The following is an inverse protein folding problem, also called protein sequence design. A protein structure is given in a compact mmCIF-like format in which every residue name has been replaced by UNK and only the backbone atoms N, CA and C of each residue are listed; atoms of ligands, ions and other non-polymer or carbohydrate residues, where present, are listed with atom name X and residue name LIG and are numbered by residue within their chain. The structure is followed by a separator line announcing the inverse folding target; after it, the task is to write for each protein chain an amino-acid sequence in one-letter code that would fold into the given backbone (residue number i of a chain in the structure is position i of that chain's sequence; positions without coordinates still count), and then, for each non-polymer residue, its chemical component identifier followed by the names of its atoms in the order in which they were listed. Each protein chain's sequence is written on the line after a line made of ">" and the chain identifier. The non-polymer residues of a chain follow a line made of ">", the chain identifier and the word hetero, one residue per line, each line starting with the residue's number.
data_IF_070468730061
#
_entry.id   IF_070468730061
#
_cell.length_a   1.000
_cell.length_b   1.000
_cell.length_c   1.000
_cell.angle_alpha   90.00
_cell.angle_beta   90.00
_cell.angle_gamma   90.00
#
_symmetry.space_group_name_H-M   'P 1'
#
loop_
_entity.id
_entity.type
_entity.pdbx_description
1 polymer ?
#
# COMPACT_ATOMS: atom_id res chain seq x y z
N UNK A 1 33.59 -15.33 -5.10
CA UNK A 1 32.53 -14.58 -5.39
C UNK A 1 31.15 -14.90 -5.84
N UNK A 2 29.95 -15.27 -5.28
CA UNK A 2 28.74 -15.91 -5.99
C UNK A 2 28.05 -14.53 -6.35
N UNK A 3 27.61 -14.51 -7.41
CA UNK A 3 26.98 -13.39 -8.74
C UNK A 3 25.55 -13.52 -7.67
N UNK A 4 25.20 -12.31 -7.54
CA UNK A 4 24.05 -11.58 -7.32
C UNK A 4 22.96 -12.34 -7.91
N UNK A 5 22.48 -13.35 -7.43
CA UNK A 5 20.86 -14.18 -7.44
C UNK A 5 20.10 -12.62 -8.36
N UNK A 6 20.11 -12.76 -9.46
CA UNK A 6 18.79 -12.27 -10.46
C UNK A 6 17.30 -12.19 -9.65
N UNK A 7 17.31 -10.75 -8.97
CA UNK A 7 15.75 -10.34 -8.01
C UNK A 7 14.63 -10.63 -9.03
N UNK A 8 14.04 -11.33 -8.90
CA UNK A 8 12.49 -11.71 -9.93
C UNK A 8 11.64 -10.67 -9.48
N UNK A 9 10.64 -10.31 -10.56
CA UNK A 9 9.17 -9.76 -10.25
C UNK A 9 8.16 -10.38 -10.16
N UNK A 10 7.40 -10.57 -9.16
CA UNK A 10 5.93 -11.48 -9.01
C UNK A 10 5.01 -10.43 -9.51
N UNK A 11 3.51 -10.85 -10.45
CA UNK A 11 3.00 -9.64 -10.81
C UNK A 11 1.68 -10.68 -10.57
N UNK A 12 1.09 -10.59 -9.41
CA UNK A 12 -0.60 -11.05 -8.94
C UNK A 12 -1.89 -10.98 -9.39
N UNK A 13 -2.20 -11.70 -10.28
CA UNK A 13 -3.60 -10.99 -10.92
C UNK A 13 -4.77 -11.60 -10.28
N UNK A 14 -5.60 -11.00 -10.51
CA UNK A 14 -7.06 -11.04 -9.51
C UNK A 14 -7.59 -12.60 -9.48
N UNK A 15 -7.28 -13.40 -10.55
CA UNK A 15 -7.89 -14.59 -10.56
C UNK A 15 -6.67 -15.46 -10.09
N UNK A 16 -5.99 -14.71 -9.58
CA UNK A 16 -4.69 -15.45 -8.40
C UNK A 16 -3.49 -16.12 -9.64
N UNK A 17 -3.31 -15.72 -11.02
CA UNK A 17 -2.39 -16.02 -12.06
C UNK A 17 -0.94 -15.43 -11.19
N UNK A 18 0.22 -16.21 -11.20
CA UNK A 18 1.07 -15.79 -11.10
C UNK A 18 2.00 -15.50 -12.26
N UNK A 19 2.55 -14.34 -12.56
CA UNK A 19 3.24 -13.83 -14.11
C UNK A 19 4.65 -13.41 -13.52
N UNK A 20 5.59 -14.19 -13.58
CA UNK A 20 6.93 -13.87 -12.97
C UNK A 20 7.97 -13.28 -14.18
N UNK A 21 8.56 -11.73 -13.99
CA UNK A 21 9.74 -11.18 -14.31
C UNK A 21 10.88 -11.60 -13.96
N UNK A 22 11.87 -11.65 -15.33
CA UNK A 22 13.28 -11.75 -14.57
C UNK A 22 13.83 -10.78 -15.20
N UNK A 23 14.79 -9.68 -14.56
CA UNK A 23 15.47 -8.83 -15.26
C UNK A 23 15.93 -9.20 -16.18
N UNK A 24 15.91 -8.45 -17.44
CA UNK A 24 16.50 -8.60 -18.80
C UNK A 24 18.52 -7.75 -18.50
N UNK A 25 18.96 -9.06 -19.28
CA UNK A 25 20.36 -8.48 -19.82
C UNK A 25 20.24 -7.23 -20.11
N UNK A 26 19.55 -6.58 -20.51
CA UNK A 26 19.57 -5.10 -21.23
C UNK A 26 19.13 -4.07 -20.33
N UNK A 27 19.88 -3.35 -19.18
CA UNK A 27 19.28 -2.57 -18.10
C UNK A 27 18.07 -1.56 -18.31
N UNK A 28 18.42 -0.91 -19.95
CA UNK A 28 17.29 0.16 -20.28
C UNK A 28 16.00 -0.25 -20.75
N UNK A 29 16.08 -1.87 -21.30
CA UNK A 29 15.03 -1.92 -21.64
C UNK A 29 13.59 -2.67 -20.76
N UNK A 30 14.57 -3.16 -19.53
CA UNK A 30 13.63 -4.12 -18.17
C UNK A 30 12.52 -5.16 -18.98
N UNK A 31 11.71 -5.33 -18.08
CA UNK A 31 11.22 -6.68 -18.29
C UNK A 31 9.38 -5.70 -19.06
N UNK A 32 9.21 -6.23 -20.10
CA UNK A 32 8.40 -5.45 -21.35
C UNK A 32 6.63 -6.30 -20.39
N UNK A 33 5.91 -5.31 -20.08
CA UNK A 33 4.45 -5.98 -19.95
C UNK A 33 3.55 -5.75 -20.95
N UNK A 34 2.70 -6.32 -21.67
CA UNK A 34 1.81 -6.45 -22.67
C UNK A 34 1.13 -7.25 -23.24
N UNK A 35 0.27 -6.97 -24.06
CA UNK A 35 -0.43 -8.03 -24.98
C UNK A 35 0.28 -8.84 -26.03
N UNK A 36 1.84 -8.22 -26.64
CA UNK A 36 2.12 -9.03 -27.89
C UNK A 36 3.05 -10.05 -27.54
N UNK A 37 2.94 -11.03 -27.87
CA UNK A 37 3.63 -12.71 -27.84
C UNK A 37 4.69 -13.00 -27.31
N UNK A 38 6.13 -11.37 -27.26
CA UNK A 38 7.35 -11.48 -27.01
C UNK A 38 7.16 -9.89 -25.76
N UNK A 39 6.22 -10.39 -25.34
CA UNK A 39 6.38 -9.43 -24.12
C UNK A 39 7.38 -10.12 -22.79
N UNK A 40 7.65 -9.60 -21.82
CA UNK A 40 8.08 -10.43 -20.54
C UNK A 40 7.32 -11.06 -19.84
N UNK A 41 6.27 -10.56 -19.62
CA UNK A 41 5.22 -10.69 -19.00
C UNK A 41 3.86 -10.41 -20.16
N UNK A 42 3.13 -11.41 -20.09
CA UNK A 42 2.23 -11.23 -20.92
C UNK A 42 0.50 -11.52 -20.19
N UNK A 43 -0.15 -10.19 -20.70
CA UNK A 43 -1.60 -9.90 -20.36
C UNK A 43 -2.29 -9.80 -21.40
N UNK A 44 -3.23 -11.16 -21.26
CA UNK A 44 -4.09 -11.46 -22.33
C UNK A 44 -5.24 -10.70 -21.89
N UNK A 45 -5.25 -8.96 -22.23
CA UNK A 45 -6.49 -7.97 -22.23
C UNK A 45 -6.59 -6.78 -23.22
N UNK A 46 -7.63 -6.59 -23.95
CA UNK A 46 -7.85 -6.02 -25.70
C UNK A 46 -7.41 -4.51 -24.74
N UNK A 47 -7.48 -4.10 -23.49
CA UNK A 47 -7.32 -2.64 -22.67
C UNK A 47 -5.78 -2.64 -23.17
N UNK A 48 -4.69 -3.25 -23.09
CA UNK A 48 -3.29 -3.45 -22.68
C UNK A 48 -3.16 -3.32 -24.23
N UNK A 49 -2.01 -2.20 -24.33
CA UNK A 49 -1.39 -1.81 -25.48
C UNK A 49 -0.21 -3.28 -25.67
N UNK A 50 0.45 -3.59 -27.02
CA UNK A 50 1.40 -4.65 -27.39
C UNK A 50 2.61 -4.70 -26.27
N UNK A 51 2.74 -3.46 -26.29
CA UNK A 51 3.90 -2.84 -25.31
C UNK A 51 3.48 -1.68 -24.44
N UNK A 52 2.90 -2.12 -22.87
CA UNK A 52 2.20 -1.46 -22.42
C UNK A 52 2.86 -0.26 -21.37
N UNK A 53 3.72 -1.37 -20.21
CA UNK A 53 4.78 -0.93 -19.34
C UNK A 53 6.06 -1.28 -19.32
N UNK A 54 6.79 -1.19 -18.84
CA UNK A 54 8.40 -1.60 -18.43
C UNK A 54 8.60 -1.95 -17.05
N UNK A 55 8.85 -2.59 -16.47
CA UNK A 55 9.32 -3.52 -14.83
C UNK A 55 11.16 -3.53 -15.29
N UNK A 56 12.22 -2.12 -14.11
CA UNK A 56 13.17 -2.30 -14.69
C UNK A 56 13.53 -2.67 -12.75
N UNK A 57 14.83 -3.11 -12.83
CA UNK A 57 15.54 -3.47 -11.82
C UNK A 57 16.84 -2.78 -11.72
N UNK A 58 17.25 -2.21 -10.56
CA UNK A 58 18.81 -1.13 -10.74
C UNK A 58 19.84 -2.02 -9.95
N UNK A 59 20.91 -1.97 -9.94
CA UNK A 59 21.89 -2.78 -9.48
C UNK A 59 21.94 -3.54 -7.72
N UNK A 60 20.88 -2.69 -7.32
CA UNK A 60 20.31 -2.94 -5.84
C UNK A 60 19.40 -3.72 -5.87
N UNK A 61 19.03 -4.10 -6.86
CA UNK A 61 17.25 -5.22 -6.89
C UNK A 61 16.18 -4.60 -6.85
N UNK A 62 16.43 -3.13 -6.87
CA UNK A 62 14.92 -1.99 -6.37
C UNK A 62 14.42 -2.52 -7.79
N UNK A 63 13.42 -2.76 -7.85
CA UNK A 63 12.16 -2.41 -8.93
C UNK A 63 11.34 -1.25 -9.24
N UNK A 64 11.47 -0.79 -10.50
CA UNK A 64 10.32 0.33 -10.53
C UNK A 64 9.77 -0.19 -12.24
N UNK A 65 8.72 0.78 -12.28
CA UNK A 65 7.54 0.88 -13.29
C UNK A 65 7.51 1.98 -14.14
N UNK A 66 7.51 2.01 -15.69
CA UNK A 66 7.26 3.13 -16.29
C UNK A 66 6.05 2.71 -17.73
N UNK A 67 5.12 3.72 -17.30
CA UNK A 67 4.35 3.89 -18.60
C UNK A 67 5.33 3.76 -19.97
N UNK A 68 4.99 2.75 -21.08
CA UNK A 68 5.49 3.31 -22.62
C UNK A 68 4.63 3.90 -23.57
N UNK A 69 3.54 4.69 -22.95
CA UNK A 69 2.84 5.31 -23.89
C UNK A 69 1.70 4.59 -24.06
N UNK A 70 1.22 3.94 -23.22
CA UNK A 70 -0.11 3.19 -23.37
C UNK A 70 -1.13 3.33 -23.45
N UNK A 71 -1.91 2.93 -24.69
CA UNK A 71 -3.70 3.51 -24.72
C UNK A 71 -4.39 3.72 -23.30
N UNK A 72 -4.05 2.63 -23.25
CA UNK A 72 -5.48 2.34 -21.36
C UNK A 72 -4.86 2.82 -20.28
N UNK A 73 -2.84 3.30 -20.19
CA UNK A 73 -2.42 3.72 -19.24
C UNK A 73 -2.00 2.90 -18.42
N UNK A 74 -0.87 2.96 -17.55
CA UNK A 74 -0.57 2.62 -16.15
C UNK A 74 -0.59 2.92 -14.92
N UNK A 75 -1.29 2.63 -13.99
CA UNK A 75 -1.34 3.36 -12.64
C UNK A 75 -0.79 2.21 -11.61
N UNK A 76 -0.01 3.20 -10.98
CA UNK A 76 0.68 2.64 -9.71
C UNK A 76 -0.70 3.69 -8.31
N UNK A 77 -0.81 2.35 -7.27
CA UNK A 77 -1.78 2.39 -6.38
C UNK A 77 -2.93 3.66 -6.73
N UNK A 78 -3.71 3.10 -7.66
CA UNK A 78 -4.66 4.00 -7.86
C UNK A 78 -3.79 5.34 -8.59
N UNK A 79 -3.13 6.31 -8.74
CA UNK A 79 -2.48 7.13 -9.87
C UNK A 79 -2.02 7.05 -10.95
N UNK A 80 -2.32 7.42 -11.85
CA UNK A 80 -1.76 7.04 -13.11
C UNK A 80 -0.59 7.90 -13.43
N UNK A 81 0.24 6.94 -14.01
CA UNK A 81 1.41 7.12 -14.36
C UNK A 81 1.71 8.04 -15.66
N UNK A 82 2.76 9.31 -15.42
CA UNK A 82 3.40 10.08 -16.79
C UNK A 82 3.85 9.23 -17.23
N UNK A 83 4.35 9.18 -18.49
CA UNK A 83 5.08 8.05 -19.52
C UNK A 83 6.91 8.65 -19.38
N UNK A 84 7.42 10.16 -18.32
CA UNK A 84 8.16 10.70 -17.88
C UNK A 84 8.86 10.06 -16.46
N UNK A 85 7.60 9.16 -15.45
CA UNK A 85 7.68 8.70 -14.33
C UNK A 85 8.12 7.47 -13.84
N UNK A 86 9.09 7.35 -13.28
CA UNK A 86 9.66 5.76 -13.08
C UNK A 86 9.63 5.54 -11.49
N UNK A 87 8.44 5.31 -10.71
CA UNK A 87 8.40 5.19 -9.54
C UNK A 87 9.11 3.54 -8.83
N UNK A 88 9.36 3.47 -7.88
CA UNK A 88 10.26 2.19 -7.24
C UNK A 88 8.61 1.46 -6.74
N UNK A 89 8.92 0.33 -7.13
CA UNK A 89 8.29 -0.72 -6.56
C UNK A 89 7.95 -1.64 -5.59
N UNK A 90 6.92 -1.80 -4.30
CA UNK A 90 7.56 -2.88 -3.42
C UNK A 90 6.42 -3.52 -3.22
N UNK A 91 6.69 -4.83 -2.73
CA UNK A 91 5.83 -5.68 -2.25
C UNK A 91 4.49 -5.24 -1.52
N UNK A 92 3.47 -5.73 -2.56
CA UNK A 92 2.34 -5.04 -2.00
C UNK A 92 1.51 -3.85 -2.92
N UNK A 93 2.57 -3.14 -3.77
CA UNK A 93 1.91 -2.67 -4.73
C UNK A 93 0.71 -2.95 -5.44
N UNK A 94 -0.14 -2.29 -5.97
CA UNK A 94 -1.20 -2.48 -6.98
C UNK A 94 -0.86 -1.50 -8.20
N UNK A 95 -0.66 -2.63 -9.50
CA UNK A 95 -0.19 -2.03 -10.86
C UNK A 95 -1.80 -2.18 -11.19
N UNK A 96 -2.32 -1.17 -12.30
CA UNK A 96 -3.20 -1.64 -13.37
C UNK A 96 -2.96 -0.74 -14.54
N UNK A 97 -2.58 -1.69 -15.57
CA UNK A 97 -2.90 -1.83 -16.76
C UNK A 97 -3.55 -2.15 -17.46
N UNK A 98 -4.07 -0.61 -18.32
CA UNK A 98 -5.66 -0.73 -18.87
C UNK A 98 -6.84 -1.10 -18.10
N UNK A 99 -7.32 -2.29 -18.12
CA UNK A 99 -8.46 -2.77 -17.13
C UNK A 99 -8.19 -3.52 -16.08
N UNK A 100 -6.53 -4.21 -16.23
CA UNK A 100 -6.53 -5.92 -15.84
C UNK A 100 -5.44 -4.97 -14.51
N UNK A 101 -5.80 -5.13 -13.09
CA UNK A 101 -5.44 -5.24 -12.11
C UNK A 101 -4.09 -6.07 -11.85
N UNK A 102 -3.54 -6.05 -11.02
CA UNK A 102 -2.59 -6.70 -10.49
C UNK A 102 -1.75 -6.42 -9.27
N UNK A 103 -1.30 -7.21 -8.37
CA UNK A 103 -0.53 -6.97 -7.41
C UNK A 103 0.70 -7.29 -7.51
N UNK A 104 2.04 -6.51 -6.66
CA UNK A 104 3.41 -6.58 -7.00
C UNK A 104 4.08 -7.70 -5.77
N UNK A 105 4.62 -8.51 -5.88
CA UNK A 105 5.45 -9.26 -4.85
C UNK A 105 6.59 -9.53 -5.39
N UNK A 106 7.37 -8.98 -4.72
CA UNK A 106 9.19 -9.11 -5.05
C UNK A 106 9.77 -9.64 -3.89
N UNK A 107 9.93 -11.54 -4.50
CA UNK A 107 10.47 -12.36 -3.88
C UNK A 107 11.81 -11.60 -2.92
N UNK A 108 11.62 -12.30 -1.37
CA UNK A 108 12.93 -11.65 -0.21
C UNK A 108 14.23 -11.34 -0.52
N UNK A 109 14.38 -10.27 -1.18
CA UNK A 109 15.43 -10.24 -1.41
C UNK A 109 16.00 -8.47 -1.67
N UNK A 110 15.15 -8.06 -0.82
CA UNK A 110 14.53 -6.33 -1.03
C UNK A 110 15.94 -6.50 1.17
N UNK A 111 17.39 -6.55 0.94
CA UNK A 111 17.84 -6.58 1.64
C UNK A 111 17.38 -5.14 2.64
N UNK A 112 17.26 -5.52 4.40
CA UNK A 112 17.26 -4.74 5.02
C UNK A 112 18.42 -4.17 4.66
N UNK A 113 18.58 -3.02 4.12
CA UNK A 113 19.62 -1.99 4.42
C UNK A 113 19.27 -1.30 4.66
N UNK A 114 19.69 -1.08 6.49
CA UNK A 114 19.56 0.07 7.70
C UNK A 114 20.60 1.05 6.57
N UNK A 115 19.54 2.14 6.02
CA UNK A 115 20.22 3.29 5.71
C UNK A 115 21.41 3.51 7.01
N UNK A 116 22.60 3.40 7.56
CA UNK A 116 23.54 4.49 7.87
C UNK A 116 23.02 5.72 7.15
N UNK A 117 22.34 6.41 8.20
CA UNK A 117 22.27 7.65 7.90
C UNK A 117 23.67 8.49 8.23
N UNK A 118 24.64 8.80 7.28
CA UNK A 118 25.58 9.61 7.36
C UNK A 118 24.96 10.79 8.06
N UNK A 119 25.28 11.18 9.18
CA UNK A 119 25.29 12.21 9.99
C UNK A 119 25.83 14.08 9.48
N UNK A 120 25.05 14.12 8.57
CA UNK A 120 25.28 15.30 8.57
C UNK A 120 24.67 16.47 9.41
N UNK A 121 25.95 17.03 10.26
CA UNK A 121 24.98 18.25 11.16
C UNK A 121 25.06 19.46 10.41
N UNK A 122 23.46 19.42 10.92
CA UNK A 122 22.83 21.27 10.66
C UNK A 122 22.08 21.51 11.81
N UNK A 123 22.96 22.35 12.61
CA UNK A 123 22.56 22.83 13.77
C UNK A 123 20.95 23.84 13.63
N UNK A 124 20.54 23.36 14.91
CA UNK A 124 18.99 23.98 15.01
C UNK A 124 18.99 25.32 15.08
N UNK A 125 17.95 25.84 14.42
CA UNK A 125 17.33 27.04 14.58
C UNK A 125 15.81 27.09 14.55
N UNK A 126 15.25 27.11 15.65
CA UNK A 126 13.71 27.75 16.25
C UNK A 126 12.23 27.67 15.07
N UNK A 127 12.02 26.44 15.53
CA UNK A 127 10.22 27.39 15.73
C UNK A 127 8.99 27.12 14.85
N UNK A 128 7.95 26.50 15.45
CA UNK A 128 6.54 26.55 15.18
C UNK A 128 6.15 25.66 13.98
N UNK A 129 5.57 24.71 14.25
CA UNK A 129 3.95 23.79 13.80
C UNK A 129 4.77 22.45 12.76
N UNK A 130 5.64 22.19 13.23
CA UNK A 130 5.89 20.78 12.50
C UNK A 130 5.48 19.24 13.77
N UNK A 131 5.24 19.64 14.75
CA UNK A 131 5.06 18.39 15.73
C UNK A 131 4.15 17.49 15.64
N UNK A 132 3.00 17.82 15.07
CA UNK A 132 1.82 17.34 15.06
C UNK A 132 1.98 15.99 13.80
N UNK A 133 3.18 15.83 13.39
CA UNK A 133 3.14 14.62 12.68
C UNK A 133 4.24 13.47 13.01
N UNK A 134 4.40 13.88 14.29
CA UNK A 134 6.09 12.55 14.73
C UNK A 134 4.88 11.23 15.11
N UNK A 135 5.59 10.21 13.88
CA UNK A 135 6.17 8.74 14.50
C UNK A 135 5.11 8.30 15.31
N UNK A 136 5.29 7.20 15.03
CA UNK A 136 4.22 5.77 15.62
C UNK A 136 5.13 5.52 17.00
N UNK A 137 6.03 5.65 17.35
CA UNK A 137 6.60 5.61 18.35
C UNK A 137 5.90 6.73 19.22
N UNK A 138 5.55 8.28 18.85
CA UNK A 138 4.63 8.92 19.58
C UNK A 138 3.15 8.80 19.95
N UNK A 139 2.57 7.57 18.92
CA UNK A 139 1.10 7.02 18.51
C UNK A 139 1.31 5.97 19.78
N UNK A 140 2.37 4.96 19.79
CA UNK A 140 1.93 4.12 20.98
C UNK A 140 2.72 4.89 22.57
N UNK A 141 3.51 5.82 22.18
CA UNK A 141 4.19 6.56 23.53
C UNK A 141 2.90 7.18 24.07
N UNK A 142 1.64 8.39 23.43
CA UNK A 142 0.94 8.72 23.60
C UNK A 142 -0.35 7.76 24.49
N UNK A 143 -0.60 6.26 23.69
CA UNK A 143 -1.43 5.36 24.69
C UNK A 143 -1.02 5.20 25.41
N UNK A 144 0.27 5.12 26.16
CA UNK A 144 0.82 4.57 27.58
C UNK A 144 0.99 6.27 28.54
N UNK A 145 0.33 7.66 28.21
CA UNK A 145 0.69 8.65 28.32
C UNK A 145 0.05 9.20 29.42
N UNK A 146 0.57 9.82 30.81
CA UNK A 146 0.25 9.51 31.52
C UNK A 146 -0.83 11.08 31.67
N UNK A 147 -1.43 11.40 30.74
CA UNK A 147 -2.15 12.54 30.98
C UNK A 147 -3.60 11.95 30.08
N UNK A 148 -4.56 12.45 31.15
CA UNK A 148 -5.85 11.61 30.32
C UNK A 148 -6.51 11.78 29.11
N UNK A 149 -5.89 13.32 28.71
CA UNK A 149 -6.87 13.91 27.12
C UNK A 149 -5.17 13.01 26.24
N UNK A 150 -4.60 13.13 26.48
CA UNK A 150 -3.38 12.72 25.30
C UNK A 150 -3.74 11.48 24.85
N UNK A 151 -4.12 10.53 25.93
CA UNK A 151 -3.93 8.83 25.98
C UNK A 151 -5.07 8.77 25.16
N UNK A 152 -6.52 9.81 25.75
CA UNK A 152 -7.76 9.68 24.95
C UNK A 152 -7.60 10.14 23.00
N UNK A 153 -6.92 11.17 22.89
CA UNK A 153 -6.60 10.90 21.69
C UNK A 153 -6.10 10.42 21.06
N UNK A 154 -5.00 9.39 21.68
CA UNK A 154 -3.73 8.96 20.77
C UNK A 154 -4.73 7.13 20.91
N UNK A 155 -5.67 6.78 21.74
CA UNK A 155 -6.29 5.80 21.25
C UNK A 155 -7.63 6.61 20.50
N UNK A 156 -8.41 7.31 20.71
CA UNK A 156 -9.29 7.30 19.24
C UNK A 156 -8.69 7.13 17.92
N UNK A 157 -7.06 8.45 17.64
CA UNK A 157 -6.39 8.16 16.46
C UNK A 157 -5.80 6.82 16.51
N UNK A 158 -5.50 5.86 17.23
CA UNK A 158 -5.48 4.42 16.86
C UNK A 158 -6.71 3.49 16.39
N UNK A 159 -7.63 3.65 17.26
CA UNK A 159 -9.01 2.78 16.67
C UNK A 159 -9.30 3.47 14.89
N UNK A 160 -9.48 4.70 14.81
CA UNK A 160 -9.53 5.29 13.05
C UNK A 160 -9.05 4.79 12.59
N UNK A 161 -7.21 4.75 12.67
CA UNK A 161 -6.18 3.96 11.75
C UNK A 161 -6.47 2.67 11.72
N UNK A 162 -7.15 1.34 12.75
CA UNK A 162 -6.70 0.83 12.94
C UNK A 162 -7.62 -0.32 12.17
N UNK A 163 -9.17 -0.18 12.87
CA UNK A 163 -10.66 -0.52 12.84
C UNK A 163 -10.69 -1.19 11.29
N UNK A 164 -10.56 0.08 10.11
CA UNK A 164 -11.20 -0.01 8.93
C UNK A 164 -9.95 -1.28 8.46
N UNK A 165 -8.85 -0.67 8.86
CA UNK A 165 -8.17 -2.00 8.20
C UNK A 165 -8.08 -3.72 8.81
N UNK A 166 -8.06 -3.82 9.74
CA UNK A 166 -8.71 -4.96 10.44
C UNK A 166 -10.50 -5.54 9.75
N UNK A 167 -10.80 -4.71 9.99
CA UNK A 167 -12.29 -5.06 9.19
C UNK A 167 -12.18 -5.35 7.78
N UNK A 168 -11.56 -4.43 7.02
CA UNK A 168 -11.84 -5.12 5.50
C UNK A 168 -10.65 -6.57 5.69
N UNK A 169 -9.59 -6.61 6.35
CA UNK A 169 -8.85 -7.76 6.38
C UNK A 169 -10.07 -9.32 6.67
N UNK A 170 -10.88 -8.70 7.52
CA UNK A 170 -11.41 -9.73 8.33
C UNK A 170 -12.89 -10.26 6.98
N UNK A 171 -13.04 -9.02 6.45
CA UNK A 171 -14.26 -9.52 5.24
C UNK A 171 -13.65 -10.16 4.30
N UNK A 172 -12.61 -10.02 3.66
CA UNK A 172 -11.89 -10.73 2.59
C UNK A 172 -11.37 -11.93 3.02
N UNK A 173 -10.85 -12.54 4.27
CA UNK A 173 -10.88 -13.88 4.90
C UNK A 173 -12.18 -14.30 4.75
N UNK A 174 -13.23 -13.80 4.67
CA UNK A 174 -14.65 -14.49 4.87
C UNK A 174 -15.39 -14.42 6.26
N UNK A 175 -15.01 -13.85 6.50
CA UNK A 175 -16.14 -12.83 7.91
C UNK A 175 -17.40 -12.14 7.29
N UNK A 176 -18.38 -12.62 7.91
CA UNK A 176 -19.63 -12.29 7.30
C UNK A 176 -20.73 -11.03 8.23
N UNK A 177 -21.03 -10.11 7.47
CA UNK A 177 -21.65 -8.95 8.22
C UNK A 177 -21.12 -8.35 9.02
N UNK A 178 -21.63 -8.61 10.67
CA UNK A 178 -21.35 -8.27 12.22
C UNK A 178 -19.72 -8.50 12.49
N UNK A 179 -19.76 -9.69 12.02
CA UNK A 179 -18.45 -10.65 12.98
C UNK A 179 -17.12 -10.11 11.69
N UNK A 180 -16.61 -9.41 11.13
CA UNK A 180 -15.36 -8.33 10.70
C UNK A 180 -15.75 -7.36 11.56
N UNK A 181 -16.65 -6.57 12.28
CA UNK A 181 -16.41 -5.77 13.11
C UNK A 181 -16.10 -5.95 14.39
N UNK A 182 -17.14 -7.27 14.54
CA UNK A 182 -16.44 -7.49 16.08
C UNK A 182 -15.03 -8.27 16.27
N UNK A 183 -14.66 -8.80 15.42
CA UNK A 183 -12.92 -9.46 15.22
C UNK A 183 -12.19 -7.73 15.02
N UNK A 184 -13.02 -6.76 14.23
CA UNK A 184 -11.77 -5.66 14.50
C UNK A 184 -11.93 -5.24 16.61
N UNK A 185 -13.04 -4.78 16.58
CA UNK A 185 -13.18 -4.73 18.21
C UNK A 185 -12.63 -5.59 19.41
N UNK A 186 -12.47 -6.66 18.85
CA UNK A 186 -12.14 -8.01 19.99
C UNK A 186 -10.27 -7.73 20.08
N UNK A 187 -9.74 -7.37 18.86
CA UNK A 187 -8.15 -7.08 18.42
C UNK A 187 -7.66 -6.03 19.59
N UNK A 188 -8.65 -4.58 18.66
CA UNK A 188 -8.52 -3.44 19.31
C UNK A 188 -8.54 -3.37 21.02
N UNK A 189 -9.50 -4.00 21.38
CA UNK A 189 -9.62 -4.37 22.90
C UNK A 189 -8.64 -5.20 23.85
N UNK A 190 -8.39 -6.12 22.81
CA UNK A 190 -7.17 -6.95 23.12
C UNK A 190 -5.66 -6.23 23.73
N UNK A 191 -5.78 -5.66 22.42
CA UNK A 191 -4.81 -4.28 22.45
C UNK A 191 -4.46 -3.39 23.54
N UNK A 192 -5.92 -2.92 23.38
CA UNK A 192 -5.80 -2.09 24.92
C UNK A 192 -5.18 -2.52 26.07
N UNK A 193 -6.20 -3.77 26.41
CA UNK A 193 -5.70 -4.65 27.62
C UNK A 193 -4.22 -4.44 28.26
N UNK A 194 -3.51 -4.90 26.58
CA UNK A 194 -2.13 -5.21 26.74
C UNK A 194 -0.98 -4.13 26.76
N UNK A 195 -1.56 -2.73 26.34
CA UNK A 195 -1.00 -1.88 26.10
C UNK A 195 -0.18 -0.95 27.34
N UNK A 196 -1.10 -1.11 28.63
CA UNK A 196 -0.12 -1.06 29.92
C UNK A 196 0.93 -1.60 30.01
N UNK A 197 1.30 -2.81 29.81
CA UNK A 197 2.63 -3.46 29.20
C UNK A 197 3.47 -3.45 28.11
N UNK A 198 2.63 -3.18 27.13
CA UNK A 198 3.50 -2.97 25.98
C UNK A 198 4.66 -2.48 25.84
N UNK A 199 5.66 -2.50 25.77
CA UNK A 199 6.71 -1.70 25.44
C UNK A 199 7.08 -2.47 24.08
N UNK A 200 6.74 -1.26 23.05
CA UNK A 200 6.91 -1.49 21.67
C UNK A 200 8.66 -1.44 21.68
N UNK A 201 9.09 -2.62 20.99
CA UNK A 201 10.58 -3.21 20.49
C UNK A 201 10.83 -3.15 19.50
N UNK A 202 11.04 -2.24 18.36
CA UNK A 202 11.20 -2.49 16.97
C UNK A 202 12.36 -3.40 16.97
N UNK A 203 13.19 -3.83 17.66
CA UNK A 203 13.73 -5.17 17.57
C UNK A 203 13.27 -6.94 16.90
N UNK A 204 11.84 -6.58 18.25
CA UNK A 204 11.21 -7.36 18.39
C UNK A 204 10.45 -8.01 17.47
N UNK A 205 9.76 -7.19 16.14
CA UNK A 205 9.24 -7.11 15.36
C UNK A 205 8.62 -6.02 15.11
N UNK A 206 8.09 -5.91 13.83
CA UNK A 206 7.18 -4.56 12.99
C UNK A 206 5.99 -4.84 13.74
N UNK A 207 4.96 -4.14 14.34
CA UNK A 207 3.93 -3.60 14.97
C UNK A 207 2.94 -4.30 13.86
N UNK A 208 2.92 -4.30 12.41
CA UNK A 208 2.41 -4.64 11.34
C UNK A 208 2.22 -6.15 11.79
N UNK A 209 3.14 -6.86 12.05
CA UNK A 209 3.38 -8.10 12.44
C UNK A 209 1.79 -8.78 13.68
N UNK A 210 2.32 -8.04 14.71
CA UNK A 210 2.05 -8.53 15.86
C UNK A 210 0.37 -7.76 15.38
N UNK A 211 -0.14 -7.33 14.94
CA UNK A 211 -1.57 -6.33 14.54
C UNK A 211 -2.41 -8.10 13.54
N UNK A 212 -1.45 -8.19 12.65
CA UNK A 212 -1.60 -9.72 12.09
C UNK A 212 -1.60 -10.14 12.44
N UNK A 213 -0.91 -11.27 13.34
CA UNK A 213 -1.05 -12.05 13.95
C UNK A 213 -2.43 -12.32 15.40
N UNK A 214 -2.43 -10.72 15.64
CA UNK A 214 -3.42 -10.81 16.50
C UNK A 214 -5.11 -11.00 15.63
N UNK A 215 -4.99 -10.72 14.74
CA UNK A 215 -6.08 -10.19 13.96
C UNK A 215 -6.54 -11.56 13.27
N UNK A 216 -5.65 -12.79 13.11
CA UNK A 216 -5.58 -14.19 12.77
C UNK A 216 -5.94 -15.10 13.69
N UNK A 217 -5.49 -14.57 14.70
CA UNK A 217 -5.44 -15.50 16.02
C UNK A 217 -7.23 -15.43 16.58
N UNK A 218 -7.71 -14.20 16.14
CA UNK A 218 -9.41 -13.49 16.59
C UNK A 218 -10.23 -14.88 15.51
N UNK A 219 -10.00 -14.91 13.98
CA UNK A 219 -10.68 -14.64 13.39
C UNK A 219 -10.51 -17.02 13.64
N UNK A 220 -9.47 -17.24 14.03
CA UNK A 220 -9.42 -18.27 13.73
C UNK A 220 -9.99 -19.19 15.36
N UNK A 221 -10.38 -18.47 16.17
CA UNK A 221 -11.38 -18.77 17.39
C UNK A 221 -12.83 -18.44 17.10
N UNK A 222 -12.84 -17.59 16.54
CA UNK A 222 -14.05 -17.62 15.67
C UNK A 222 -14.24 -18.85 15.08
N UNK A 223 -13.79 -19.31 13.88
CA UNK A 223 -13.97 -20.41 12.94
C UNK A 223 -13.86 -21.55 13.92
N UNK A 224 -13.44 -21.78 14.72
CA UNK A 224 -13.28 -23.12 15.77
C UNK A 224 -14.48 -23.33 16.17
N UNK A 225 -14.71 -22.06 17.17
CA UNK A 225 -16.54 -22.01 17.80
C UNK A 225 -17.53 -22.11 16.27
N UNK A 226 -17.63 -21.98 15.26
CA UNK A 226 -18.42 -21.89 14.07
C UNK A 226 -18.31 -23.50 14.01
N UNK A 227 -17.52 -24.67 13.57
CA UNK A 227 -17.48 -25.42 13.29
C UNK A 227 -17.81 -26.33 14.51
N UNK A 228 -17.44 -25.78 15.71
CA UNK A 228 -18.27 -26.85 16.89
C UNK A 228 -19.93 -26.72 17.03
N UNK A 229 -19.89 -25.97 16.34
CA UNK A 229 -21.70 -25.76 15.98
C UNK A 229 -22.48 -26.12 15.11
N UNK A 230 -21.61 -26.24 14.42
CA UNK A 230 -22.49 -27.03 12.78
C UNK A 230 -21.83 -27.86 12.51
N UNK A 231 -23.19 -29.13 12.17
CA UNK A 231 -23.23 -30.66 12.17
C UNK A 231 -22.32 -30.58 10.29
N UNK A 232 -21.83 -31.57 10.21
CA UNK A 232 -20.69 -32.01 9.36
C UNK A 232 -20.80 -31.87 8.14
N UNK A 233 -22.42 -31.21 7.40
CA UNK A 233 -22.30 -31.00 6.13
C UNK A 233 -22.53 -30.12 5.32
N UNK A 234 -21.97 -28.86 5.98
CA UNK A 234 -21.80 -27.80 4.94
C UNK A 234 -20.36 -27.37 4.98
N UNK A 235 -19.57 -28.20 4.02
CA UNK A 235 -18.44 -27.70 4.36
C UNK A 235 -17.93 -26.19 3.19
N UNK A 236 -18.78 -25.73 3.11
CA UNK A 236 -18.97 -24.50 1.48
C UNK A 236 -18.53 -23.11 2.14
N UNK A 237 -18.06 -23.23 3.67
CA UNK A 237 -18.09 -22.10 4.40
C UNK A 237 -16.73 -21.68 5.26
N UNK A 238 -15.32 -22.65 4.72
CA UNK A 238 -13.96 -22.66 4.86
C UNK A 238 -13.43 -21.45 3.78
N UNK A 239 -13.24 -19.89 4.35
CA UNK A 239 -12.36 -19.27 4.19
C UNK A 239 -11.45 -19.49 4.04
N UNK A 240 -10.33 -19.24 2.85
CA UNK A 240 -9.03 -19.32 3.18
C UNK A 240 -8.17 -20.35 3.77
N UNK A 241 -8.13 -21.41 3.27
CA UNK A 241 -7.57 -22.49 3.81
C UNK A 241 -5.81 -22.46 4.12
N UNK A 242 -5.03 -21.63 3.08
CA UNK A 242 -3.68 -21.28 2.95
C UNK A 242 -2.97 -20.19 3.59
N UNK A 243 -2.17 -20.36 3.98
CA UNK A 243 -1.66 -19.22 5.21
C UNK A 243 -0.93 -18.41 4.69
N UNK A 244 -0.35 -18.08 3.18
CA UNK A 244 0.26 -17.93 2.13
C UNK A 244 -0.92 -16.46 1.41
N UNK A 245 -2.43 -17.33 1.17
CA UNK A 245 -3.13 -16.28 0.75
C UNK A 245 -3.65 -15.61 1.95
N UNK A 246 -4.05 -15.96 2.69
CA UNK A 246 -4.53 -14.70 3.90
C UNK A 246 -3.00 -13.85 4.05
N UNK A 247 -1.80 -14.37 3.76
CA UNK A 247 -1.06 -13.45 3.51
C UNK A 247 -0.67 -12.09 2.59
N UNK A 248 -0.87 -12.77 1.49
CA UNK A 248 -1.28 -11.82 0.73
C UNK A 248 -2.64 -10.72 0.93
N UNK A 249 -3.64 -11.70 1.30
CA UNK A 249 -4.92 -10.63 1.63
C UNK A 249 -4.24 -9.25 2.68
N UNK A 250 -4.03 -9.60 3.38
CA UNK A 250 -3.49 -8.55 4.82
C UNK A 250 -2.53 -8.00 3.77
N UNK A 251 -1.49 -8.37 3.45
CA UNK A 251 -0.46 -7.35 2.73
C UNK A 251 -1.45 -6.60 1.64
N UNK A 252 -2.40 -6.54 0.88
CA UNK A 252 -3.11 -5.55 -0.06
C UNK A 252 -4.05 -4.85 0.97
N UNK A 253 -4.82 -5.74 1.77
CA UNK A 253 -5.19 -4.73 3.15
C UNK A 253 -4.13 -3.22 4.05
N UNK A 254 -3.01 -3.73 4.37
CA UNK A 254 -2.03 -2.97 4.75
C UNK A 254 -2.22 -2.11 4.08
N UNK A 255 -1.54 -2.14 2.16
CA UNK A 255 -1.17 -1.43 1.35
C UNK A 255 -2.29 -0.16 1.37
N UNK A 256 -3.26 -0.82 0.76
CA UNK A 256 -4.95 0.03 0.74
C UNK A 256 -4.94 1.19 1.86
N UNK A 257 -4.98 0.51 3.14
CA UNK A 257 -4.90 1.51 4.37
C UNK A 257 -3.70 2.84 4.58
N UNK A 258 -2.42 2.09 4.11
CA UNK A 258 -1.66 2.94 3.84
C UNK A 258 -1.63 4.34 3.10
N UNK A 259 -2.53 3.90 1.72
CA UNK A 259 -2.61 4.70 0.50
C UNK A 259 -3.97 5.27 0.90
N UNK A 260 -4.31 5.01 1.91
CA UNK A 260 -5.96 6.09 1.96
C UNK A 260 -5.40 6.76 3.14
N UNK A 261 -4.96 6.72 4.00
CA UNK A 261 -3.90 7.33 5.34
C UNK A 261 -3.55 8.15 4.27
N UNK A 262 -2.44 8.20 3.30
CA UNK A 262 -1.78 9.08 2.81
C UNK A 262 -2.30 10.05 1.75
N UNK A 263 -3.50 9.55 1.51
CA UNK A 263 -4.30 10.39 0.25
C UNK A 263 -5.30 11.35 1.65
N UNK A 264 -5.67 11.14 2.91
CA UNK A 264 -6.13 12.05 3.78
C UNK A 264 -5.36 12.83 3.94
N UNK A 265 -3.84 12.37 4.53
CA UNK A 265 -2.99 13.20 5.22
C UNK A 265 -2.73 14.50 4.10
N UNK A 266 -2.14 14.03 3.28
CA UNK A 266 -2.11 15.53 1.75
C UNK A 266 -3.12 16.45 1.76
N UNK A 267 -4.34 15.68 1.48
CA UNK A 267 -5.80 16.57 1.60
C UNK A 267 -5.84 17.49 2.71
N UNK A 268 -5.29 17.09 3.87
CA UNK A 268 -5.80 17.67 4.80
C UNK A 268 -4.82 18.93 5.10
N UNK A 269 -3.72 18.52 4.82
CA UNK A 269 -2.51 19.30 5.56
C UNK A 269 -1.82 19.78 3.77
N UNK A 270 -2.01 19.45 3.51
CA UNK A 270 -1.43 19.79 1.68
C UNK A 270 -1.96 21.24 1.23
N UNK A 271 -1.06 22.10 1.03
CA UNK A 271 -1.43 23.66 0.49
C UNK A 271 -2.09 23.94 -0.66
N UNK A 272 -2.64 22.57 -1.31
CA UNK A 272 -3.15 22.99 -2.70
C UNK A 272 -4.71 23.17 -2.72
N UNK A 273 -5.08 23.64 -3.33
CA UNK A 273 -6.23 24.57 -3.47
C UNK A 273 -7.51 23.24 -3.74
N UNK A 274 -8.53 23.54 -3.59
CA UNK A 274 -9.89 22.40 -4.00
C UNK A 274 -9.95 22.11 -5.51
N UNK A 275 -9.70 23.47 -6.16
CA UNK A 275 -9.71 22.72 -7.85
C UNK A 275 -8.20 21.86 -8.07
N UNK A 276 -7.10 22.37 -7.51
CA UNK A 276 -6.08 21.30 -7.85
C UNK A 276 -6.78 19.81 -7.05
N UNK A 277 -7.34 19.32 -6.26
CA UNK A 277 -7.84 18.37 -5.89
C UNK A 277 -8.61 17.82 -7.04
N UNK A 278 -9.50 18.56 -7.36
CA UNK A 278 -10.33 17.98 -8.58
C UNK A 278 -9.96 17.85 -9.30
N UNK A 279 -9.38 17.99 -9.84
CA UNK A 279 -8.29 18.23 -10.86
C UNK A 279 -7.24 16.58 -11.14
N UNK A 280 -6.58 16.64 -9.95
CA UNK A 280 -6.08 15.37 -9.61
C UNK A 280 -7.08 14.35 -9.38
N UNK A 281 -8.38 14.28 -8.59
CA UNK A 281 -9.05 13.24 -8.70
C UNK A 281 -9.80 12.91 -9.95
N UNK A 282 -10.05 13.48 -11.48
CA UNK A 282 -10.20 13.72 -12.58
C UNK A 282 -9.35 13.24 -13.66
N UNK A 283 -8.14 13.73 -13.38
CA UNK A 283 -6.99 13.11 -14.06
C UNK A 283 -6.15 12.18 -14.13
N UNK A 284 -5.71 12.10 -12.76
CA UNK A 284 -4.71 11.41 -11.78
C UNK A 284 -5.53 9.92 -11.34
N UNK A 285 -6.85 10.01 -10.91
CA UNK A 285 -7.63 8.78 -10.33
C UNK A 285 -8.86 8.19 -11.51
N UNK A 286 -9.32 8.95 -12.30
CA UNK A 286 -10.67 8.53 -12.99
C UNK A 286 -9.97 8.57 -14.51
N UNK A 287 -8.66 9.41 -14.59
CA UNK A 287 -8.69 8.95 -16.21
C UNK A 287 -8.83 10.21 -17.19
N UNK A 288 -9.55 10.80 -16.46
CA UNK A 288 -10.50 11.45 -17.74
C UNK A 288 -9.40 12.52 -18.78
N UNK A 289 -9.79 13.13 -19.56
CA UNK A 289 -9.12 13.47 -20.56
C UNK A 289 -8.88 15.05 -20.25
N UNK A 290 -7.70 15.63 -20.18
CA UNK A 290 -7.35 17.16 -19.93
C UNK A 290 -8.16 18.19 -20.37
N UNK A 291 -8.21 17.81 -21.59
CA UNK A 291 -9.39 18.86 -22.50
C UNK A 291 -10.81 18.88 -21.54
N UNK A 292 -11.08 17.79 -21.25
CA UNK A 292 -12.72 18.00 -20.37
C UNK A 292 -12.61 18.68 -19.48
N UNK A 293 -11.22 18.26 -18.67
CA UNK A 293 -11.21 18.89 -16.96
C UNK A 293 -10.56 20.16 -17.28
N UNK A 294 -9.81 20.69 -18.13
CA UNK A 294 -9.89 21.90 -19.01
C UNK A 294 -11.19 23.18 -18.72
N UNK A 295 -12.52 22.56 -19.61
CA UNK A 295 -13.22 22.78 -20.09
C UNK A 295 -14.60 23.34 -18.96
N UNK A 296 -14.00 21.86 -17.96
CA UNK A 296 -14.92 22.03 -16.53
C UNK A 296 -14.29 22.95 -15.52
N UNK A 297 -13.10 22.84 -15.31
CA UNK A 297 -12.63 23.75 -14.23
C UNK A 297 -12.12 24.79 -14.88
N UNK A 298 -11.58 25.81 -16.00
CA UNK A 298 -11.26 26.17 -16.39
C UNK A 298 -9.95 26.62 -15.98
N UNK A 299 -9.11 25.07 -16.02
CA UNK A 299 -7.66 25.23 -16.06
C UNK A 299 -7.06 25.22 -17.08
N UNK A 300 -5.84 25.40 -17.13
CA UNK A 300 -4.97 25.22 -19.00
C UNK A 300 -4.73 23.66 -18.46
N UNK A 301 -4.37 23.05 -19.37
CA UNK A 301 -3.94 21.70 -19.50
C UNK A 301 -2.53 21.54 -19.01
N UNK A 302 -1.52 22.63 -18.62
CA UNK A 302 -0.34 22.53 -17.83
C UNK A 302 -0.80 22.42 -16.49
N UNK A 303 -1.72 23.77 -15.97
CA UNK A 303 -1.96 23.40 -14.67
C UNK A 303 -2.67 22.02 -14.15
N UNK A 304 -3.44 21.68 -14.87
CA UNK A 304 -4.31 20.05 -15.06
C UNK A 304 -2.66 19.11 -14.03
N UNK A 305 -1.94 19.46 -15.60
CA UNK A 305 -0.45 18.01 -15.22
C UNK A 305 0.38 18.39 -14.17
N UNK A 306 0.10 19.57 -13.62
CA UNK A 306 1.49 20.25 -12.35
C UNK A 306 0.67 20.17 -11.76
N UNK A 307 -0.66 19.91 -11.01
CA UNK A 307 -1.63 20.05 -9.88
C UNK A 307 -1.47 17.86 -10.10
N UNK A 308 -1.71 17.78 -10.68
CA UNK A 308 -1.58 16.05 -10.62
C UNK A 308 0.32 15.54 -9.98
N UNK A 309 1.37 16.06 -10.97
CA UNK A 309 2.29 15.98 -10.36
C UNK A 309 2.63 16.07 -8.99
N UNK A 310 2.23 16.99 -8.84
CA UNK A 310 2.80 18.12 -7.29
C UNK A 310 1.95 17.16 -5.70
N UNK A 311 0.54 16.28 -6.41
CA UNK A 311 -0.21 15.82 -5.58
C UNK A 311 0.09 14.59 -5.57
N UNK A 312 0.68 13.72 -6.39
CA UNK A 312 1.25 12.07 -6.89
C UNK A 312 2.54 12.27 -5.73
N UNK A 313 3.19 12.98 -6.20
CA UNK A 313 4.35 13.10 -5.11
C UNK A 313 4.54 13.50 -4.05
N UNK A 314 3.73 13.92 -3.33
CA UNK A 314 3.37 14.18 -2.03
C UNK A 314 2.46 12.83 -1.32
N UNK A 315 1.60 12.54 -2.27
CA UNK A 315 0.76 11.39 -2.00
C UNK A 315 2.38 9.95 -1.60
N UNK A 316 2.86 10.10 -2.93
CA UNK A 316 4.39 8.80 -2.93
C UNK A 316 5.26 9.14 -1.20
N UNK A 317 5.42 10.20 -1.15
CA UNK A 317 5.95 10.84 -0.25
C UNK A 317 5.87 10.52 1.66
N UNK A 318 4.99 10.97 1.33
CA UNK A 318 3.67 10.15 2.52
C UNK A 318 3.48 8.95 2.70
N UNK A 319 3.68 8.34 1.68
CA UNK A 319 3.30 6.84 1.91
C UNK A 319 4.64 5.92 1.98
N UNK A 320 5.51 6.48 1.68
CA UNK A 320 7.20 6.33 2.17
C UNK A 320 7.39 6.44 3.64
N UNK A 321 6.79 7.39 4.51
CA UNK A 321 6.69 8.06 5.24
C UNK A 321 5.99 7.07 6.55
N UNK A 322 5.03 7.01 6.19
CA UNK A 322 4.13 5.98 7.16
C UNK A 322 4.60 4.32 6.44
N UNK A 323 5.21 3.65 5.73
CA UNK A 323 5.74 2.65 5.18
C UNK A 323 7.18 2.64 6.49
N UNK A 324 7.56 3.56 6.04
CA UNK A 324 9.19 3.78 7.13
C UNK A 324 9.10 3.89 8.83
N UNK A 325 7.89 3.93 9.33
CA UNK A 325 7.31 4.17 10.49
C UNK A 325 6.26 3.30 10.77
N UNK A 326 5.70 2.24 10.03
CA UNK A 326 5.21 1.40 9.97
C UNK A 326 5.52 -0.38 9.62
N UNK A 327 6.68 -0.37 8.88
CA UNK A 327 7.18 -1.24 8.32
C UNK A 327 7.19 -2.78 8.06
#
# INVERSE_FOLDING_TARGET
>A
AMAPQAATIELICQDGARLVGKPSSNPDTGVVVGRASDSGIRLQDDSISRQHAALRSDDLGRWFVRDLGSRGGTTLNWIRLDESEEPRLRTGDRLRFGDTNVVVNLPSGDGQEEEKEKNFGVEATAETSEDEFRTRGSLLLRLNASGTMEREIGWKDFYDRYVPLIKGFAQRAGARGEEAEDVAHEVIANFFRASHRFQYDSSAGRFRGYLKAATLNAMRARWRKRKGQVNVEDDSGLPVSDSNELDAVWDQEWTRSVIDRAIVAVQTHGKQSPQSWEAFDLYGRRGVPVNEISSRLGMTPDAIRQAKSRISRQIREEIERIRSEEG
#
